data_IF_831912500125
#
_entry.id   IF_831912500125
#
_cell.length_a   1.000
_cell.length_b   1.000
_cell.length_c   1.000
_cell.angle_alpha   90.00
_cell.angle_beta   90.00
_cell.angle_gamma   90.00
#
_symmetry.space_group_name_H-M   'P 1'
#
loop_
_entity.id
_entity.type
_entity.pdbx_description
1 polymer ?
#
# COMPACT_ATOMS: atom_id res chain seq x y z
N UNK A 1 14.71 -20.32 11.46
CA UNK A 1 14.40 -19.15 12.37
C UNK A 1 12.70 -19.56 11.26
N UNK A 2 11.20 -19.23 12.24
CA UNK A 2 10.37 -18.89 11.37
C UNK A 2 9.92 -17.55 11.02
N UNK A 3 9.23 -16.57 9.73
CA UNK A 3 9.60 -15.78 9.52
C UNK A 3 7.90 -15.43 9.60
N UNK A 4 7.50 -14.28 10.63
CA UNK A 4 6.24 -13.74 10.69
C UNK A 4 5.79 -12.70 9.53
N UNK A 5 4.45 -13.08 8.64
CA UNK A 5 4.39 -12.76 7.67
C UNK A 5 2.84 -11.49 8.11
N UNK A 6 2.30 -10.44 7.95
CA UNK A 6 1.04 -10.11 7.98
C UNK A 6 0.42 -9.69 6.77
N UNK A 7 -0.64 -10.31 6.51
CA UNK A 7 -1.41 -10.67 5.00
C UNK A 7 -2.57 -9.92 5.34
N UNK A 8 -2.45 -8.68 4.37
CA UNK A 8 -3.66 -8.48 4.02
C UNK A 8 -3.95 -8.18 2.93
N UNK A 9 -5.13 -8.50 2.13
CA UNK A 9 -5.52 -8.46 0.62
C UNK A 9 -5.94 -7.06 0.49
N UNK A 10 -7.00 -6.48 1.08
CA UNK A 10 -7.36 -5.33 0.97
C UNK A 10 -8.72 -5.57 0.10
N UNK A 11 -8.81 -4.56 -0.85
CA UNK A 11 -10.05 -4.15 -1.51
C UNK A 11 -9.72 -4.62 -3.00
N UNK A 12 -10.69 -5.46 -3.94
CA UNK A 12 -11.08 -5.30 -5.39
C UNK A 12 -9.98 -6.38 -5.71
N UNK A 13 -9.28 -5.77 -6.43
CA UNK A 13 -8.31 -6.44 -7.47
C UNK A 13 -7.45 -7.48 -6.47
N UNK A 14 -7.08 -6.59 -5.06
CA UNK A 14 -6.25 -7.38 -4.05
C UNK A 14 -6.60 -8.51 -3.48
N UNK A 15 -8.05 -8.98 -3.76
CA UNK A 15 -8.85 -9.86 -2.76
C UNK A 15 -8.37 -11.42 -4.08
N UNK A 16 -7.97 -10.64 -4.99
CA UNK A 16 -7.91 -11.77 -6.62
C UNK A 16 -6.53 -11.97 -6.36
N UNK A 17 -5.65 -10.78 -5.98
CA UNK A 17 -3.70 -11.17 -6.40
C UNK A 17 -3.63 -11.85 -5.17
N UNK A 18 -4.35 -12.11 -4.06
CA UNK A 18 -3.68 -12.56 -3.25
C UNK A 18 -3.49 -14.04 -2.44
N UNK A 19 -4.55 -14.73 -3.25
CA UNK A 19 -4.53 -16.14 -3.31
C UNK A 19 -3.58 -16.41 -4.22
N UNK A 20 -3.05 -15.90 -5.59
CA UNK A 20 -1.99 -15.98 -6.08
C UNK A 20 -0.22 -16.01 -5.20
N UNK A 21 -0.50 -14.85 -4.66
CA UNK A 21 0.66 -15.07 -3.73
C UNK A 21 1.29 -15.90 -3.11
N UNK A 22 0.34 -15.68 -2.59
CA UNK A 22 -0.11 -17.00 -1.12
C UNK A 22 0.33 -18.76 -1.78
N UNK A 23 0.21 -18.54 -3.13
CA UNK A 23 1.08 -19.95 -3.49
C UNK A 23 2.12 -20.20 -4.16
N UNK A 24 2.59 -18.80 -4.10
CA UNK A 24 4.44 -18.72 -4.23
C UNK A 24 5.04 -18.47 -3.31
N UNK A 25 4.59 -17.66 -2.07
CA UNK A 25 4.88 -18.08 -0.70
C UNK A 25 4.74 -19.36 -0.44
N UNK A 26 4.15 -20.87 -0.57
CA UNK A 26 3.94 -22.22 -0.17
C UNK A 26 4.83 -22.80 -1.20
N UNK A 27 4.75 -21.94 -2.45
CA UNK A 27 6.11 -22.78 -3.36
C UNK A 27 7.49 -22.95 -2.55
N UNK A 28 8.14 -21.09 -2.36
CA UNK A 28 8.85 -20.80 -1.45
C UNK A 28 9.54 -21.31 -0.39
N UNK A 29 8.54 -21.73 0.50
CA UNK A 29 8.68 -22.24 1.61
C UNK A 29 8.94 -23.50 1.53
N UNK A 30 8.20 -24.79 0.73
CA UNK A 30 8.75 -25.99 0.06
C UNK A 30 10.08 -26.14 -0.47
N UNK A 31 10.28 -25.26 -1.38
CA UNK A 31 11.97 -25.35 -2.40
C UNK A 31 12.61 -24.86 -1.87
N UNK A 32 12.70 -23.88 -0.94
CA UNK A 32 13.81 -23.24 -0.30
C UNK A 32 14.13 -23.69 1.26
N UNK A 33 12.74 -24.17 1.66
CA UNK A 33 13.05 -24.48 3.09
C UNK A 33 12.67 -23.37 3.77
N UNK A 34 12.53 -22.51 3.85
CA UNK A 34 11.55 -21.16 4.73
C UNK A 34 10.36 -21.50 5.05
N UNK A 35 10.90 -21.06 6.26
CA UNK A 35 9.13 -21.17 7.37
C UNK A 35 8.87 -19.99 7.68
N UNK A 36 7.23 -19.75 7.42
CA UNK A 36 6.40 -18.83 7.59
C UNK A 36 5.38 -19.10 8.64
N UNK A 37 5.44 -17.95 8.87
CA UNK A 37 3.88 -17.54 9.78
C UNK A 37 2.98 -16.76 9.23
N UNK A 38 1.90 -16.50 8.88
CA UNK A 38 0.82 -15.81 8.21
C UNK A 38 0.18 -15.53 8.73
N UNK A 39 0.18 -14.03 9.51
CA UNK A 39 -1.15 -13.94 10.08
C UNK A 39 -1.96 -12.99 9.05
N UNK A 40 -2.94 -13.47 8.89
CA UNK A 40 -4.39 -12.67 8.18
C UNK A 40 -4.87 -11.68 9.02
N UNK A 41 -5.45 -10.52 8.40
CA UNK A 41 -5.94 -9.58 8.52
C UNK A 41 -7.25 -9.12 7.97
N UNK A 42 -8.26 -9.52 8.49
CA UNK A 42 -9.58 -9.03 8.14
C UNK A 42 -9.75 -7.57 8.71
N UNK A 43 -9.22 -6.73 7.82
CA UNK A 43 -9.17 -5.14 7.56
C UNK A 43 -8.66 -4.66 6.83
N UNK A 44 -8.33 -2.87 6.73
CA UNK A 44 -8.07 -2.18 5.70
C UNK A 44 -8.30 -2.22 4.55
N UNK A 45 -10.01 -3.13 4.57
CA UNK A 45 -10.71 -2.57 2.95
C UNK A 45 -11.86 -1.93 3.48
N UNK A 46 -12.81 -1.55 2.22
CA UNK A 46 -13.96 -0.56 2.52
C UNK A 46 -15.24 -0.99 2.70
N UNK A 47 -15.27 -2.50 2.93
CA UNK A 47 -16.63 -3.42 3.96
C UNK A 47 -15.71 -2.97 5.63
N UNK A 48 -14.91 -3.26 5.68
CA UNK A 48 -14.46 -3.00 7.10
C UNK A 48 -14.88 -1.54 7.84
N UNK A 49 -14.85 -0.82 6.59
CA UNK A 49 -14.95 0.92 7.03
C UNK A 49 -16.43 0.92 7.41
N UNK A 50 -17.10 0.28 6.37
CA UNK A 50 -18.87 0.16 6.32
C UNK A 50 -19.38 -0.32 7.51
N UNK A 51 -18.79 -1.20 8.22
CA UNK A 51 -19.25 -1.86 9.63
C UNK A 51 -18.74 -1.22 10.71
N UNK A 52 -17.57 -0.60 10.44
CA UNK A 52 -16.73 -0.41 11.89
C UNK A 52 -16.71 1.29 11.92
N UNK A 53 -16.72 2.11 10.67
CA UNK A 53 -16.49 3.72 10.57
C UNK A 53 -15.19 3.71 10.53
N UNK A 54 -14.00 2.76 10.45
CA UNK A 54 -12.61 3.17 10.27
C UNK A 54 -12.10 1.86 9.74
N UNK A 55 -11.07 2.44 8.70
CA UNK A 55 -10.58 1.25 8.13
C UNK A 55 -9.39 0.43 8.59
N UNK A 56 -9.22 0.25 10.17
CA UNK A 56 -8.33 -0.27 10.59
C UNK A 56 -8.76 -0.03 12.49
N UNK A 57 -8.93 -1.34 13.03
CA UNK A 57 -8.80 -1.37 14.52
C UNK A 57 -8.04 -0.40 15.21
N UNK A 58 -8.38 0.15 16.68
CA UNK A 58 -7.37 0.45 17.55
C UNK A 58 -6.06 0.12 17.38
N UNK A 59 -5.77 -1.35 17.90
CA UNK A 59 -4.61 -1.69 18.00
C UNK A 59 -4.16 -2.21 16.51
N UNK A 60 -4.33 -1.76 15.37
CA UNK A 60 -3.60 -2.29 14.40
C UNK A 60 -2.02 -2.57 14.66
N UNK A 61 -1.33 -1.16 14.82
CA UNK A 61 0.09 -0.74 14.84
C UNK A 61 0.35 -2.26 15.66
N UNK A 62 0.30 -2.35 16.63
CA UNK A 62 1.03 -3.45 17.30
C UNK A 62 1.01 -4.66 16.90
N UNK A 63 -0.33 -5.08 16.31
CA UNK A 63 -0.76 -5.94 15.47
C UNK A 63 0.35 -6.21 14.32
N UNK A 64 0.71 -5.44 13.81
CA UNK A 64 1.84 -5.28 12.20
C UNK A 64 3.21 -5.24 13.05
N UNK A 65 3.82 -4.54 14.15
CA UNK A 65 4.82 -4.67 14.66
C UNK A 65 5.51 -5.86 15.22
N UNK A 66 4.55 -6.62 15.43
CA UNK A 66 4.26 -8.36 15.57
C UNK A 66 5.15 -9.24 14.80
N UNK A 67 5.00 -8.65 13.23
CA UNK A 67 5.48 -9.47 12.20
C UNK A 67 6.64 -8.70 11.48
N UNK A 68 7.66 -9.87 10.75
CA UNK A 68 8.65 -9.42 10.52
C UNK A 68 8.71 -8.10 9.26
N UNK A 69 7.27 -8.58 8.47
CA UNK A 69 6.56 -7.90 7.12
C UNK A 69 5.46 -7.81 7.05
N UNK A 70 4.90 -7.08 5.93
CA UNK A 70 3.68 -6.75 5.15
C UNK A 70 3.25 -7.25 4.35
N UNK A 71 2.47 -7.81 3.94
CA UNK A 71 2.26 -8.54 2.54
C UNK A 71 0.67 -7.84 2.36
N UNK A 72 1.07 -6.99 1.69
CA UNK A 72 -0.34 -6.03 1.37
C UNK A 72 -0.82 -6.11 -0.16
N UNK A 73 -2.18 -6.64 -0.35
CA UNK A 73 -2.92 -6.52 -1.59
C UNK A 73 -3.19 -5.10 -2.06
N UNK A 74 -4.23 -4.48 -2.38
CA UNK A 74 -4.49 -3.47 -2.90
C UNK A 74 -5.91 -2.90 -2.10
N UNK A 75 -5.81 -1.55 -1.99
CA UNK A 75 -6.71 -0.97 -1.13
C UNK A 75 -7.48 0.36 -2.11
N UNK A 76 -8.97 0.09 -1.84
CA UNK A 76 -9.59 1.41 -2.40
C UNK A 76 -10.85 1.27 -3.40
N UNK A 77 -11.92 1.25 -2.89
CA UNK A 77 -13.10 1.07 -3.97
C UNK A 77 -13.68 2.51 -4.16
N UNK A 78 -13.58 3.33 -5.01
CA UNK A 78 -14.18 4.67 -4.68
C UNK A 78 -15.54 5.53 -4.78
N UNK A 79 -15.93 4.29 -5.62
CA UNK A 79 -17.56 4.01 -5.03
C UNK A 79 -18.29 3.61 -4.36
N UNK A 80 -17.76 2.86 -3.06
CA UNK A 80 -17.71 2.09 -1.95
C UNK A 80 -17.42 3.42 -0.52
N UNK A 81 -16.11 3.61 -0.83
CA UNK A 81 -15.53 4.46 0.25
C UNK A 81 -14.66 5.73 -0.56
N UNK A 82 -14.77 6.82 -0.67
CA UNK A 82 -13.63 7.87 -0.76
C UNK A 82 -12.35 7.83 -0.31
N UNK A 83 -11.27 7.51 -1.43
CA UNK A 83 -9.70 7.88 -1.67
C UNK A 83 -9.40 8.28 -0.50
N UNK A 84 -10.03 9.38 0.03
CA UNK A 84 -9.35 10.26 1.35
C UNK A 84 -9.53 9.99 2.85
N UNK A 85 -10.86 8.92 2.64
CA UNK A 85 -11.08 8.09 4.00
C UNK A 85 -10.48 6.56 3.64
N UNK A 86 -10.47 5.83 2.42
CA UNK A 86 -9.56 4.56 2.24
C UNK A 86 -7.94 4.13 2.74
N UNK A 87 -7.03 5.36 1.66
CA UNK A 87 -6.08 5.75 1.53
C UNK A 87 -5.36 5.91 2.78
N UNK A 88 -6.40 7.07 2.92
CA UNK A 88 -5.49 7.64 4.45
C UNK A 88 -5.74 7.04 5.36
N UNK A 89 -6.80 6.14 5.69
CA UNK A 89 -7.02 5.48 6.80
C UNK A 89 -6.93 4.22 6.79
N UNK A 90 -5.79 3.73 5.86
CA UNK A 90 -4.61 3.04 5.49
C UNK A 90 -3.53 2.57 5.09
N UNK A 91 -3.22 2.52 4.16
CA UNK A 91 -1.86 2.66 2.93
C UNK A 91 -1.21 3.91 3.84
N UNK A 92 -1.58 4.92 3.47
CA UNK A 92 -0.42 6.08 4.02
C UNK A 92 -0.28 6.22 5.41
N UNK A 93 -1.22 5.43 6.53
CA UNK A 93 -1.11 5.46 7.92
C UNK A 93 0.26 4.41 8.07
N UNK A 94 0.50 3.20 6.90
CA UNK A 94 1.06 2.33 7.62
C UNK A 94 2.90 2.96 6.68
N UNK A 95 2.84 3.74 5.83
CA UNK A 95 4.09 4.48 5.28
C UNK A 95 3.98 5.54 6.42
N UNK A 96 3.54 6.24 6.87
CA UNK A 96 3.94 7.35 7.93
C UNK A 96 4.24 6.84 9.46
N UNK A 97 3.87 6.08 9.98
CA UNK A 97 4.01 5.40 11.17
C UNK A 97 4.65 4.72 11.30
N UNK A 98 5.68 3.66 10.08
CA UNK A 98 6.44 2.83 10.38
C UNK A 98 7.75 3.19 9.53
N UNK A 99 7.55 4.94 9.23
CA UNK A 99 8.54 5.68 8.14
C UNK A 99 9.02 4.90 7.71
N UNK A 100 8.25 4.32 6.48
CA UNK A 100 8.65 3.66 5.49
C UNK A 100 8.90 4.56 3.88
N UNK A 101 9.93 5.31 4.12
CA UNK A 101 10.08 6.37 3.02
C UNK A 101 11.02 6.14 1.90
N UNK A 102 11.37 4.68 1.72
CA UNK A 102 11.23 4.33 0.74
C UNK A 102 10.49 3.31 0.05
N UNK A 103 10.11 3.96 -1.03
CA UNK A 103 8.83 3.03 -1.81
C UNK A 103 10.19 2.09 -3.28
N UNK A 104 10.64 1.15 -3.16
CA UNK A 104 11.25 0.44 -4.06
C UNK A 104 10.74 0.05 -5.41
N UNK A 105 10.62 0.40 -6.30
CA UNK A 105 9.69 0.10 -7.51
C UNK A 105 10.37 -0.71 -8.57
N UNK A 106 11.05 -2.11 -8.62
CA UNK A 106 11.60 -2.89 -9.92
C UNK A 106 10.64 -2.75 -10.95
N UNK A 107 11.04 -2.28 -12.25
CA UNK A 107 10.09 -2.09 -12.96
C UNK A 107 11.03 -3.48 -14.46
N UNK A 108 10.03 -4.23 -15.10
CA UNK A 108 10.82 -5.09 -16.07
C UNK A 108 9.72 -5.72 -17.08
N UNK A 109 10.10 -5.36 -18.19
CA UNK A 109 9.05 -6.01 -19.28
C UNK A 109 9.02 -7.70 -19.08
N UNK A 110 8.34 -8.06 -19.04
CA UNK A 110 8.03 -9.60 -18.86
C UNK A 110 7.64 -10.54 -20.21
N UNK A 111 8.96 -11.62 -20.39
CA UNK A 111 8.08 -12.23 -21.59
C UNK A 111 6.59 -12.77 -21.34
N UNK A 112 5.76 -12.05 -22.76
CA UNK A 112 4.27 -12.17 -22.78
C UNK A 112 3.07 -10.85 -22.00
N UNK A 113 4.06 -9.80 -21.06
CA UNK A 113 3.53 -8.85 -21.00
C UNK A 113 3.38 -7.75 -21.90
N UNK A 114 2.05 -7.30 -22.29
CA UNK A 114 1.49 -6.37 -22.99
C UNK A 114 2.48 -4.91 -22.72
N UNK A 115 3.31 -4.54 -23.55
CA UNK A 115 3.83 -3.07 -23.40
C UNK A 115 3.55 -2.25 -23.91
N UNK A 116 2.83 -0.32 -23.08
CA UNK A 116 2.37 0.49 -23.84
C UNK A 116 3.25 0.89 -25.10
N UNK A 117 4.75 1.08 -24.76
CA UNK A 117 5.64 1.44 -25.81
C UNK A 117 6.37 0.90 -26.54
N UNK A 118 5.63 1.81 -27.83
CA UNK A 118 5.92 1.19 -28.84
C UNK A 118 7.71 0.37 -29.02
N UNK A 119 7.51 -0.60 -29.79
CA UNK A 119 8.85 -1.14 -30.18
C UNK A 119 9.74 -2.01 -29.05
N UNK A 120 9.35 -2.39 -28.39
CA UNK A 120 9.84 -2.59 -27.01
C UNK A 120 9.67 -4.17 -26.51
N UNK A 121 10.72 -5.13 -26.24
CA UNK A 121 10.60 -6.32 -26.05
C UNK A 121 11.07 -6.89 -24.85
N UNK A 122 10.96 -8.00 -24.32
CA UNK A 122 12.03 -8.11 -23.02
C UNK A 122 12.96 -8.08 -23.11
N UNK A 123 13.77 -7.46 -22.05
CA UNK A 123 14.70 -7.08 -21.89
C UNK A 123 15.13 -5.62 -22.16
N UNK A 124 14.51 -4.67 -22.78
CA UNK A 124 14.79 -3.34 -22.88
C UNK A 124 14.22 -2.67 -22.11
N UNK A 125 13.79 -3.06 -21.00
CA UNK A 125 12.97 -2.44 -19.82
C UNK A 125 13.35 -3.07 -18.56
N UNK A 126 14.50 -2.73 -17.86
CA UNK A 126 14.94 -3.31 -16.61
C UNK A 126 15.51 -2.10 -15.41
N UNK A 127 14.58 -1.61 -14.89
CA UNK A 127 15.09 -0.30 -13.76
C UNK A 127 14.29 -0.97 -12.46
N UNK A 128 15.05 -0.14 -11.68
CA UNK A 128 14.52 -0.04 -10.17
C UNK A 128 14.29 1.80 -9.75
N UNK A 129 12.99 2.31 -9.62
CA UNK A 129 12.62 3.51 -9.18
C UNK A 129 12.56 3.91 -8.10
N UNK A 130 13.57 4.43 -7.22
CA UNK A 130 13.47 4.63 -5.74
C UNK A 130 12.57 5.91 -5.46
N UNK A 131 11.49 5.83 -4.53
CA UNK A 131 10.53 7.10 -4.78
C UNK A 131 10.34 6.80 -3.23
N UNK A 132 10.60 8.68 -3.08
CA UNK A 132 9.65 8.74 -1.73
C UNK A 132 8.45 8.49 -1.16
N UNK A 133 8.36 8.42 -0.37
CA UNK A 133 7.09 7.50 -0.17
C UNK A 133 5.90 8.24 1.60
N UNK A 134 6.78 9.37 1.94
CA UNK A 134 5.98 9.86 3.30
C UNK A 134 5.85 11.59 2.78
N UNK A 135 6.66 12.19 2.57
CA UNK A 135 6.66 14.07 2.68
C UNK A 135 6.53 13.91 0.99
N UNK A 136 6.54 15.51 0.15
CA UNK A 136 6.11 15.81 -0.76
C UNK A 136 3.81 15.95 -0.93
N UNK A 137 3.60 15.60 -2.15
CA UNK A 137 2.08 15.37 -1.83
C UNK A 137 1.69 14.36 -0.83
N UNK A 138 1.88 13.34 -0.35
CA UNK A 138 1.77 12.95 0.75
C UNK A 138 1.87 13.58 2.54
N UNK A 139 2.40 14.74 2.43
CA UNK A 139 2.68 15.86 3.45
C UNK A 139 1.31 16.43 3.90
N UNK A 140 0.68 16.65 5.07
CA UNK A 140 -1.03 16.43 5.63
C UNK A 140 -0.40 18.18 5.71
N UNK A 141 0.12 19.09 5.20
CA UNK A 141 0.19 20.20 5.75
C UNK A 141 -0.56 21.28 4.37
N UNK A 142 -1.48 22.19 4.62
CA UNK A 142 -2.55 22.79 4.32
C UNK A 142 -3.68 22.73 4.96
N UNK A 143 -4.75 23.65 4.12
CA UNK A 143 -5.62 23.49 5.33
C UNK A 143 -7.07 24.37 4.11
N UNK A 144 -7.99 24.90 4.54
CA UNK A 144 -9.13 25.09 3.43
C UNK A 144 -10.00 26.22 4.42
N UNK A 145 -10.30 27.69 4.22
CA UNK A 145 -10.65 28.39 4.67
C UNK A 145 -11.95 29.52 3.46
N UNK A 146 -13.26 30.14 4.20
CA UNK A 146 -14.15 30.22 3.77
C UNK A 146 -15.09 29.41 2.80
N UNK A 147 -14.91 28.07 3.90
CA UNK A 147 -15.76 27.05 2.80
C UNK A 147 -17.36 27.31 2.98
N UNK A 148 -17.69 26.61 1.93
CA UNK A 148 -19.25 27.28 1.12
C UNK A 148 -19.48 28.74 0.44
N UNK A 149 -18.23 29.59 0.26
CA UNK A 149 -18.16 30.66 0.03
C UNK A 149 -17.39 30.28 -1.51
N UNK A 150 -17.96 31.82 -1.75
CA UNK A 150 -17.24 32.18 -3.47
C UNK A 150 -15.67 32.63 -3.35
N UNK A 151 -15.79 33.28 -2.02
CA UNK A 151 -13.74 33.44 -1.31
C UNK A 151 -13.42 32.15 -1.25
N UNK A 152 -13.74 30.72 -0.70
CA UNK A 152 -12.97 29.91 -0.63
C UNK A 152 -11.85 29.47 -1.31
N UNK A 153 -10.53 29.48 -0.33
CA UNK A 153 -9.32 29.21 -0.23
C UNK A 153 -8.86 27.85 0.22
N UNK A 154 -7.71 26.97 -0.88
CA UNK A 154 -7.48 25.63 -0.43
C UNK A 154 -6.21 25.94 -0.62
N UNK A 155 -5.65 25.69 0.40
CA UNK A 155 -3.86 25.37 0.44
C UNK A 155 -3.44 23.60 0.39
N UNK A 156 -2.32 23.48 -0.43
CA UNK A 156 -1.74 22.36 -0.23
C UNK A 156 0.00 22.55 -0.35
N UNK A 157 0.11 21.81 0.72
CA UNK A 157 2.15 22.27 0.84
C UNK A 157 2.64 21.13 0.08
N UNK A 158 3.60 20.83 -0.32
CA UNK A 158 4.56 19.70 -0.50
C UNK A 158 6.01 19.77 0.30
N UNK A 159 6.08 19.03 0.97
CA UNK A 159 7.30 19.45 2.37
C UNK A 159 8.07 18.50 2.29
N UNK A 160 9.31 18.80 2.34
CA UNK A 160 10.36 17.85 1.74
C UNK A 160 11.52 18.33 3.11
N UNK A 161 11.90 17.40 4.01
CA UNK A 161 13.21 17.97 5.05
C UNK A 161 13.72 17.14 4.69
N UNK A 162 15.00 16.97 5.22
CA UNK A 162 16.59 16.03 5.12
C UNK A 162 16.64 14.92 5.71
N UNK A 163 15.40 14.63 6.60
CA UNK A 163 15.37 13.05 6.94
C UNK A 163 14.77 12.26 5.53
N UNK A 164 13.45 12.55 4.68
CA UNK A 164 13.05 11.78 3.84
C UNK A 164 13.37 11.94 2.54
#
# INVERSE_FOLDING_TARGET
MKHSIAIIPGDGIGQEIMPEALKVLAWAEKTHGIALELHHKDWAHCNYYLEHGTMMPEDWKPQLEACEAILFGAVGMPHLVPDHISLWGSLLRYRREFDQYVNLRPVKLLPGAPCPLANKKPGDIDFVVVRENTEGEYSAVGGRMFEGTDRKIVLQESVFTRHG
#
